data_IF_502896930795
#
_entry.id   IF_502896930795
#
_cell.length_a   1.000
_cell.length_b   1.000
_cell.length_c   1.000
_cell.angle_alpha   90.00
_cell.angle_beta   90.00
_cell.angle_gamma   90.00
#
_symmetry.space_group_name_H-M   'P 1'
#
loop_
_entity.id
_entity.type
_entity.pdbx_description
1 polymer ?
#
# COMPACT_ATOMS: atom_id res chain seq x y z
N UNK A 1 -15.37 -24.20 -2.96
CA UNK A 1 -15.96 -23.01 -2.48
C UNK A 1 -15.36 -22.05 -3.88
N UNK A 2 -17.15 -21.34 -3.56
CA UNK A 2 -16.78 -19.85 -4.76
C UNK A 2 -15.79 -19.07 -4.05
N UNK A 3 -14.61 -18.79 -4.96
CA UNK A 3 -13.80 -17.83 -3.86
C UNK A 3 -14.98 -16.13 -4.25
N UNK A 4 -15.23 -15.62 -3.26
CA UNK A 4 -15.25 -14.64 -3.50
C UNK A 4 -14.90 -13.14 -4.36
N UNK A 5 -15.37 -12.90 -5.45
CA UNK A 5 -14.58 -12.07 -6.74
C UNK A 5 -14.97 -10.77 -5.87
N UNK A 6 -13.81 -9.67 -5.58
CA UNK A 6 -13.34 -8.64 -5.33
C UNK A 6 -12.92 -7.83 -6.45
N UNK A 7 -14.25 -6.53 -6.97
CA UNK A 7 -13.48 -6.20 -7.94
C UNK A 7 -13.76 -4.68 -7.41
N UNK A 8 -12.77 -3.77 -7.93
CA UNK A 8 -12.81 -1.98 -7.45
C UNK A 8 -12.43 -1.35 -8.69
N UNK A 9 -12.78 0.25 -9.03
CA UNK A 9 -11.81 0.75 -9.46
C UNK A 9 -11.71 1.74 -8.97
N UNK A 10 -10.58 3.01 -8.88
CA UNK A 10 -9.76 3.91 -7.96
C UNK A 10 -10.88 5.36 -8.29
N UNK A 11 -11.50 5.41 -9.47
CA UNK A 11 -12.43 6.36 -9.50
C UNK A 11 -13.58 6.65 -8.61
N UNK A 12 -14.40 7.92 -8.50
CA UNK A 12 -14.79 8.34 -7.88
C UNK A 12 -16.79 7.04 -7.69
N UNK A 13 -17.25 6.76 -6.59
CA UNK A 13 -17.28 5.29 -6.27
C UNK A 13 -17.60 4.38 -7.05
N UNK A 14 -16.35 3.86 -7.62
CA UNK A 14 -15.83 2.77 -7.17
C UNK A 14 -15.02 2.11 -6.31
N UNK A 15 -14.76 2.59 -5.44
CA UNK A 15 -13.45 2.60 -4.43
C UNK A 15 -14.25 3.16 -3.31
N UNK A 16 -14.64 1.34 -1.67
CA UNK A 16 -14.77 2.27 -0.86
C UNK A 16 -14.02 1.93 -0.50
N UNK A 17 -13.31 3.05 0.50
CA UNK A 17 -12.16 3.19 1.75
C UNK A 17 -12.35 1.83 2.91
N UNK A 18 -13.42 1.43 3.20
CA UNK A 18 -14.01 0.51 4.56
C UNK A 18 -13.71 -0.91 4.32
N UNK A 19 -13.47 -1.30 2.93
CA UNK A 19 -12.81 -2.36 2.40
C UNK A 19 -11.44 -3.21 2.50
N UNK A 20 -10.68 -1.55 2.95
CA UNK A 20 -9.55 -1.59 2.97
C UNK A 20 -8.67 -1.66 4.51
N UNK A 21 -7.57 -2.10 4.46
CA UNK A 21 -7.31 -2.10 5.67
C UNK A 21 -5.97 -1.02 5.63
N UNK A 22 -5.41 -0.14 6.72
CA UNK A 22 -4.23 1.15 6.08
C UNK A 22 -3.20 0.27 7.14
N UNK A 23 -2.34 -0.12 6.55
CA UNK A 23 -1.05 -0.53 6.57
C UNK A 23 -0.11 0.11 6.69
N UNK A 24 0.73 0.69 8.02
CA UNK A 24 2.13 1.58 7.87
C UNK A 24 3.28 0.82 7.89
N UNK A 25 4.08 0.86 7.32
CA UNK A 25 5.66 0.96 7.12
C UNK A 25 6.16 1.14 8.77
N UNK A 26 7.05 0.04 9.44
CA UNK A 26 7.43 0.34 10.75
C UNK A 26 8.56 1.53 10.93
N UNK A 27 8.85 1.59 9.27
CA UNK A 27 9.99 2.68 9.22
C UNK A 27 9.37 4.04 9.30
N UNK A 28 8.18 4.35 9.46
CA UNK A 28 8.26 5.84 9.07
C UNK A 28 7.09 6.10 9.90
N UNK A 29 6.59 7.25 10.13
CA UNK A 29 5.64 8.09 11.48
C UNK A 29 4.52 8.15 10.54
N UNK A 30 4.41 8.62 8.83
CA UNK A 30 3.37 9.13 8.42
C UNK A 30 1.92 8.11 8.70
N UNK A 31 1.04 8.81 9.52
CA UNK A 31 -0.15 8.80 10.33
C UNK A 31 -1.00 7.92 9.06
N UNK A 32 -0.86 7.80 7.62
CA UNK A 32 -1.37 7.56 6.83
C UNK A 32 -2.50 7.99 6.02
N UNK A 33 -3.27 7.51 5.71
CA UNK A 33 -4.65 7.82 4.70
C UNK A 33 -4.74 8.01 3.34
N UNK A 34 -5.72 8.37 2.46
CA UNK A 34 -5.95 8.49 1.21
C UNK A 34 -6.84 9.74 0.93
N UNK A 35 -7.03 10.12 -0.42
CA UNK A 35 -8.00 10.89 -0.79
C UNK A 35 -8.13 10.54 -2.30
N UNK A 36 -9.42 10.37 -2.47
CA UNK A 36 -10.18 10.20 -3.27
C UNK A 36 -9.94 11.51 -4.72
N UNK A 37 -9.35 11.63 -5.90
CA UNK A 37 -9.14 12.20 -6.61
C UNK A 37 -10.25 11.69 -8.01
N UNK A 38 -9.76 12.82 -9.10
CA UNK A 38 -11.06 12.76 -10.07
C UNK A 38 -11.09 11.36 -10.71
N UNK A 39 -10.23 10.53 -10.69
CA UNK A 39 -9.90 8.76 -11.54
C UNK A 39 -8.55 8.44 -10.66
N UNK A 40 -8.23 8.48 -9.75
CA UNK A 40 -7.77 7.95 -8.34
C UNK A 40 -7.63 8.17 -7.20
N UNK A 41 -6.86 7.49 -6.49
CA UNK A 41 -7.04 7.41 -5.17
C UNK A 41 -5.32 7.99 -5.17
N UNK A 42 -4.99 8.97 -4.13
CA UNK A 42 -3.56 9.52 -3.59
C UNK A 42 -3.41 8.92 -2.40
N UNK A 43 -2.10 8.99 -1.76
CA UNK A 43 -1.75 9.28 -0.26
C UNK A 43 -2.00 10.15 0.08
N UNK A 44 -2.71 10.86 1.31
CA UNK A 44 -2.81 12.44 1.99
C UNK A 44 -0.99 12.36 2.29
N UNK A 45 -1.05 13.59 1.80
CA UNK A 45 0.70 14.41 1.73
C UNK A 45 0.43 15.62 2.32
N UNK A 46 1.29 15.98 3.63
CA UNK A 46 1.52 17.50 3.96
C UNK A 46 1.15 19.01 2.41
N UNK A 47 0.29 19.28 3.67
CA UNK A 47 -0.38 20.30 2.56
C UNK A 47 0.84 21.60 2.36
N UNK A 48 2.02 21.35 3.15
CA UNK A 48 3.35 22.42 2.62
C UNK A 48 4.37 21.61 1.82
N UNK A 49 3.80 20.43 1.72
CA UNK A 49 5.43 19.78 0.79
C UNK A 49 4.79 19.92 -0.60
N UNK A 50 6.11 20.01 -1.52
CA UNK A 50 6.44 20.29 -2.96
C UNK A 50 6.95 18.79 -4.00
N UNK A 51 5.72 18.59 -4.94
CA UNK A 51 6.58 17.32 -5.48
C UNK A 51 7.28 17.19 -5.29
N UNK A 52 8.50 17.61 -5.40
CA UNK A 52 10.35 17.38 -6.00
C UNK A 52 10.38 16.81 -4.37
N UNK A 53 10.30 17.64 -3.09
CA UNK A 53 10.50 17.03 -1.87
C UNK A 53 10.13 16.11 -1.28
N UNK A 54 8.61 15.21 -1.89
CA UNK A 54 8.15 13.96 -1.57
C UNK A 54 9.00 12.90 -2.58
N UNK A 55 9.71 13.03 -3.35
CA UNK A 55 10.64 12.27 -4.01
C UNK A 55 11.85 12.48 -3.38
N UNK A 56 11.92 12.72 -2.68
CA UNK A 56 13.21 12.94 -1.91
C UNK A 56 13.21 12.92 -0.33
N UNK A 57 13.76 14.29 0.62
CA UNK A 57 14.15 13.67 1.41
C UNK A 57 12.77 13.76 2.72
N UNK A 58 11.38 14.03 2.10
CA UNK A 58 10.14 14.00 2.88
C UNK A 58 9.38 12.72 2.14
N UNK A 59 9.50 11.90 1.48
CA UNK A 59 9.44 10.36 0.71
C UNK A 59 8.24 10.15 2.04
N UNK A 60 9.19 9.67 3.13
CA UNK A 60 8.73 9.07 4.15
C UNK A 60 7.24 9.41 4.65
N UNK A 61 7.11 10.91 4.87
CA UNK A 61 6.03 11.43 5.12
C UNK A 61 4.62 11.66 4.22
N UNK A 62 4.63 10.70 3.60
CA UNK A 62 3.34 9.91 2.45
C UNK A 62 3.41 8.79 2.59
N UNK A 63 4.59 8.07 2.92
CA UNK A 63 4.15 6.58 2.80
C UNK A 63 2.94 5.85 3.39
N UNK A 64 1.92 5.56 2.25
CA UNK A 64 0.26 5.07 2.75
C UNK A 64 0.90 4.01 1.87
N UNK A 65 0.09 2.47 2.52
CA UNK A 65 -0.33 1.17 2.06
C UNK A 65 -1.00 0.89 2.14
N UNK A 66 -2.47 0.35 1.30
CA UNK A 66 -3.66 -0.42 2.00
C UNK A 66 -3.79 -2.00 1.45
N UNK A 67 -4.32 -2.60 1.89
CA UNK A 67 -4.53 -4.33 1.93
C UNK A 67 -5.86 -4.14 1.97
N UNK A 68 -6.49 -5.25 1.05
CA UNK A 68 -8.11 -5.75 0.97
C UNK A 68 -7.92 -6.42 1.95
N UNK A 69 -9.11 -5.92 3.25
CA UNK A 69 -9.67 -6.58 4.24
C UNK A 69 -9.89 -8.49 4.10
N UNK A 70 -10.82 -8.22 3.06
CA UNK A 70 -11.13 -9.73 3.35
C UNK A 70 -10.28 -10.80 2.69
N UNK A 71 -8.91 -10.04 2.10
CA UNK A 71 -8.09 -11.08 1.28
C UNK A 71 -6.76 -11.70 2.09
N UNK A 72 -6.83 -10.97 3.29
CA UNK A 72 -5.71 -11.37 4.07
C UNK A 72 -5.21 -12.76 4.17
N UNK A 73 -4.74 -13.59 4.12
CA UNK A 73 -3.96 -14.77 3.97
C UNK A 73 -4.69 -15.99 3.38
N UNK A 74 -5.85 -15.34 2.30
CA UNK A 74 -6.54 -15.96 1.36
C UNK A 74 -5.69 -16.45 0.41
N UNK A 75 -6.01 -17.55 -0.41
CA UNK A 75 -5.45 -17.94 -1.59
C UNK A 75 -5.92 -17.08 -2.91
N UNK A 76 -5.26 -16.60 -4.01
CA UNK A 76 -5.72 -15.56 -4.43
C UNK A 76 -5.07 -15.35 -5.82
N UNK A 77 -5.97 -14.68 -6.64
CA UNK A 77 -5.56 -14.43 -8.07
C UNK A 77 -5.78 -12.79 -8.24
N UNK A 78 -5.09 -12.04 -8.37
CA UNK A 78 -4.60 -10.77 -8.45
C UNK A 78 -4.51 -10.19 -9.82
N UNK A 79 -5.50 -9.54 -10.52
CA UNK A 79 -5.28 -8.85 -12.10
C UNK A 79 -5.72 -7.75 -11.55
N UNK A 80 -4.57 -6.17 -12.23
CA UNK A 80 -4.94 -5.09 -11.98
C UNK A 80 -4.84 -4.46 -13.59
N UNK A 81 -5.15 -3.42 -14.05
CA UNK A 81 -4.63 -2.14 -14.91
C UNK A 81 -4.10 -1.14 -14.63
N UNK A 82 -2.98 -0.72 -14.98
CA UNK A 82 -2.11 0.28 -13.90
C UNK A 82 -1.17 1.52 -15.27
N UNK A 83 -1.19 1.99 -14.62
CA UNK A 83 -0.63 3.06 -15.84
C UNK A 83 1.05 3.42 -15.36
N UNK A 84 1.88 3.87 -15.69
CA UNK A 84 3.23 4.26 -16.00
C UNK A 84 3.20 5.83 -15.94
N UNK A 85 2.02 6.65 -14.80
CA UNK A 85 1.85 8.25 -15.15
C UNK A 85 3.08 8.59 -13.84
N UNK A 86 3.82 9.76 -15.00
CA UNK A 86 5.20 10.46 -14.10
C UNK A 86 6.18 9.41 -13.69
N UNK A 87 6.36 8.36 -14.90
CA UNK A 87 7.33 7.65 -14.75
C UNK A 87 6.95 6.58 -13.31
N UNK A 88 6.81 6.66 -12.57
CA UNK A 88 6.19 5.79 -11.67
C UNK A 88 6.39 4.26 -11.86
N UNK A 89 6.75 3.55 -10.40
CA UNK A 89 6.71 2.01 -10.55
C UNK A 89 5.53 1.65 -10.03
N UNK A 90 4.30 1.06 -10.74
CA UNK A 90 3.23 0.48 -9.80
C UNK A 90 3.88 -0.81 -9.03
N UNK A 91 2.73 -1.21 -8.20
CA UNK A 91 2.89 -2.15 -7.04
C UNK A 91 1.59 -3.01 -6.78
N UNK A 92 1.98 -4.10 -6.55
CA UNK A 92 1.51 -5.19 -5.93
C UNK A 92 1.55 -5.71 -4.80
N UNK A 93 0.64 -5.55 -3.63
CA UNK A 93 1.51 -6.08 -2.37
C UNK A 93 1.22 -7.11 -1.66
N UNK A 94 1.66 -8.25 -1.44
CA UNK A 94 1.13 -9.41 -0.46
C UNK A 94 1.64 -9.24 0.80
N UNK A 95 0.82 -9.56 1.85
CA UNK A 95 1.05 -9.63 3.12
C UNK A 95 1.05 -10.98 3.90
N UNK A 96 1.81 -11.30 4.94
CA UNK A 96 1.63 -12.29 5.43
C UNK A 96 0.88 -11.74 7.06
N UNK A 97 0.68 -12.13 7.89
CA UNK A 97 -0.30 -11.59 9.28
C UNK A 97 -0.11 -10.13 9.40
N UNK A 98 -0.69 -9.35 9.57
CA UNK A 98 -0.13 -7.99 9.84
C UNK A 98 0.08 -7.54 11.84
N UNK A 99 0.72 -7.10 12.09
CA UNK A 99 1.55 -6.57 13.23
C UNK A 99 0.63 -5.50 13.96
N UNK A 100 0.61 -4.81 14.86
CA UNK A 100 0.05 -3.48 15.73
C UNK A 100 1.13 -2.98 16.71
N UNK A 101 1.34 -1.59 15.55
CA UNK A 101 2.37 -0.59 16.29
C UNK A 101 1.65 -0.43 17.59
N UNK A 102 3.02 0.62 18.36
CA UNK A 102 2.75 1.10 19.91
C UNK A 102 1.14 2.07 19.65
N UNK A 103 1.29 2.74 18.73
CA UNK A 103 -0.17 3.36 18.41
C UNK A 103 -1.71 2.65 18.09
N UNK A 104 -1.67 1.55 17.81
CA UNK A 104 -2.25 0.27 17.50
C UNK A 104 -2.93 0.53 16.21
N UNK A 105 -1.61 0.80 15.40
CA UNK A 105 -1.83 0.45 13.72
C UNK A 105 -1.78 -0.76 13.17
N UNK A 106 -2.10 -0.81 12.51
CA UNK A 106 -1.77 -2.16 11.41
C UNK A 106 -0.42 -1.94 10.73
N UNK A 107 0.50 -2.83 11.22
CA UNK A 107 2.03 -2.27 10.40
C UNK A 107 2.48 -3.86 9.56
N UNK A 108 3.47 -3.68 8.76
CA UNK A 108 3.99 -4.91 8.03
C UNK A 108 4.81 -5.77 8.95
N UNK A 109 4.49 -7.10 8.86
CA UNK A 109 5.69 -8.06 9.63
C UNK A 109 6.66 -8.37 8.66
N UNK A 110 5.70 -8.99 7.66
CA UNK A 110 6.10 -9.79 6.19
C UNK A 110 5.91 -9.34 5.14
N UNK A 111 6.22 -9.06 4.09
CA UNK A 111 5.45 -8.74 3.03
C UNK A 111 6.23 -9.00 1.49
N UNK A 112 5.33 -8.86 0.30
CA UNK A 112 6.02 -8.63 -0.90
C UNK A 112 5.77 -7.91 -1.65
N UNK A 113 6.40 -7.37 -2.44
CA UNK A 113 6.02 -6.14 -3.85
C UNK A 113 6.43 -6.87 -4.93
N UNK A 114 5.32 -6.78 -5.95
CA UNK A 114 5.00 -6.79 -7.01
C UNK A 114 5.35 -5.81 -7.81
N UNK A 115 6.54 -5.43 -8.07
CA UNK A 115 7.01 -3.80 -9.03
C UNK A 115 7.15 -3.95 -10.54
N UNK A 116 6.25 -3.24 -10.81
CA UNK A 116 6.08 -2.93 -12.82
C UNK A 116 6.94 -2.05 -12.94
N UNK A 117 7.92 -2.47 -13.60
CA UNK A 117 8.73 -1.06 -14.75
C UNK A 117 8.66 -1.07 -15.96
N UNK A 118 9.32 0.06 -16.78
CA UNK A 118 9.46 -0.45 -18.02
C UNK A 118 10.29 -1.21 -18.99
N UNK A 119 11.08 -2.69 -18.03
CA UNK A 119 11.70 -3.71 -18.31
C UNK A 119 10.83 -4.94 -18.01
N UNK A 120 9.64 -5.12 -17.38
CA UNK A 120 9.32 -6.31 -16.99
C UNK A 120 8.92 -6.48 -15.44
N UNK A 121 9.25 -6.82 -14.53
CA UNK A 121 8.69 -7.38 -13.08
C UNK A 121 9.65 -7.62 -12.41
N UNK A 122 10.02 -6.36 -11.33
CA UNK A 122 10.78 -6.77 -10.15
C UNK A 122 10.25 -7.54 -9.03
N UNK A 123 10.43 -8.04 -7.70
CA UNK A 123 10.31 -8.73 -6.89
C UNK A 123 10.58 -9.07 -5.92
N UNK A 124 10.50 -7.79 -4.93
CA UNK A 124 11.29 -7.16 -3.68
C UNK A 124 10.53 -7.71 -2.58
N UNK A 125 11.34 -8.97 -1.57
CA UNK A 125 10.90 -9.02 -0.58
C UNK A 125 11.54 -8.38 1.02
N UNK A 126 9.96 -8.12 1.70
CA UNK A 126 11.13 -7.24 3.11
C UNK A 126 10.47 -8.17 4.00
N UNK A 127 11.27 -8.12 4.70
CA UNK A 127 11.62 -9.12 6.27
C UNK A 127 11.31 -8.12 7.11
N UNK A 128 10.60 -7.68 8.12
CA UNK A 128 10.64 -6.79 9.61
C UNK A 128 11.23 -8.08 11.18
N UNK A 129 11.99 -7.66 11.22
CA UNK A 129 12.93 -8.38 12.11
C UNK A 129 12.77 -7.44 13.28
N UNK A 130 11.79 -7.85 14.15
CA UNK A 130 11.62 -7.49 15.50
C UNK A 130 12.47 -7.94 16.76
N UNK A 131 13.78 -7.45 17.15
CA UNK A 131 13.86 -8.13 17.84
C UNK A 131 13.26 -8.60 19.28
N UNK A 132 13.83 -9.76 19.23
CA UNK A 132 13.16 -10.86 20.22
C UNK A 132 13.30 -9.71 22.11
N UNK A 133 12.10 -9.31 22.48
CA UNK A 133 12.30 -8.61 23.83
C UNK A 133 12.61 -9.68 24.54
N UNK A 134 13.66 -9.83 25.50
CA UNK A 134 14.11 -10.61 26.48
C UNK A 134 13.44 -10.64 27.95
#
# INVERSE_FOLDING_TARGET
>A
MSSALYECTFEPGGWNEGDWIEVRSPRWDHPGGWLQQEDHVSNRVPADATAEEMLGPRGGETYSSMLVADLLGADMRVRTCASFDFRMAPLIVFAGPLGIDRGGYSEYREHVEIVLFDEGINRFYEFVVHPLEK
#
